data_IF_479398074634
#
_entry.id   IF_479398074634
#
_cell.length_a   1.000
_cell.length_b   1.000
_cell.length_c   1.000
_cell.angle_alpha   90.00
_cell.angle_beta   90.00
_cell.angle_gamma   90.00
#
_symmetry.space_group_name_H-M   'P 1'
#
loop_
_entity.id
_entity.type
_entity.pdbx_description
1 polymer ?
#
# COMPACT_ATOMS: atom_id res chain seq x y z
N UNK A 1 14.80 -6.17 9.32
CA UNK A 1 13.48 -6.67 9.54
C UNK A 1 13.49 -5.49 8.39
N UNK A 2 13.13 -4.21 8.19
CA UNK A 2 12.61 -3.30 7.64
C UNK A 2 13.37 -3.89 6.00
N UNK A 3 14.47 -4.14 5.60
CA UNK A 3 14.81 -4.77 4.75
C UNK A 3 14.49 -6.19 4.11
N UNK A 4 14.15 -7.16 4.78
CA UNK A 4 13.19 -8.00 4.38
C UNK A 4 12.06 -8.07 4.07
N UNK A 5 11.16 -7.37 4.90
CA UNK A 5 10.02 -7.07 4.44
C UNK A 5 9.99 -6.45 2.85
N UNK A 6 10.62 -5.69 3.00
CA UNK A 6 10.70 -4.98 1.50
C UNK A 6 10.94 -5.70 0.46
N UNK A 7 11.96 -6.19 0.95
CA UNK A 7 12.43 -7.65 -0.52
C UNK A 7 11.21 -8.50 -0.69
N UNK A 8 10.41 -9.14 -0.01
CA UNK A 8 9.31 -9.93 -0.09
C UNK A 8 8.31 -9.36 -0.86
N UNK A 9 7.81 -8.04 -0.92
CA UNK A 9 7.70 -7.20 -1.81
C UNK A 9 7.96 -7.03 -3.30
N UNK A 10 9.62 -6.54 -3.36
CA UNK A 10 10.10 -7.03 -4.55
C UNK A 10 10.19 -7.80 -5.51
N UNK A 11 9.96 -8.92 -4.81
CA UNK A 11 9.86 -10.63 -5.28
C UNK A 11 8.53 -10.57 -6.23
N UNK A 12 7.23 -10.07 -5.25
CA UNK A 12 5.92 -10.49 -6.11
C UNK A 12 6.07 -9.18 -7.40
N UNK A 13 6.85 -7.88 -7.22
CA UNK A 13 6.60 -6.94 -8.38
C UNK A 13 7.24 -7.57 -9.65
N UNK A 14 8.33 -8.53 -9.37
CA UNK A 14 9.16 -9.37 -10.77
C UNK A 14 8.65 -10.58 -10.47
N UNK A 15 7.52 -11.08 -10.17
CA UNK A 15 6.84 -12.05 -10.60
C UNK A 15 5.27 -11.77 -11.45
N UNK A 16 5.11 -10.61 -11.27
CA UNK A 16 4.06 -9.75 -11.84
C UNK A 16 5.04 -9.03 -13.19
N UNK A 17 5.83 -8.92 -13.43
CA UNK A 17 6.60 -8.65 -14.81
C UNK A 17 6.73 -9.52 -15.57
N UNK A 18 6.65 -10.99 -14.60
CA UNK A 18 6.97 -12.26 -15.54
C UNK A 18 5.65 -12.65 -16.09
N UNK A 19 5.00 -12.73 -15.19
CA UNK A 19 3.69 -13.15 -15.26
C UNK A 19 2.93 -12.40 -16.84
N UNK A 20 2.47 -10.55 -16.54
CA UNK A 20 2.62 -9.83 -17.49
C UNK A 20 3.06 -9.74 -18.99
N UNK A 21 4.28 -10.86 -19.09
CA UNK A 21 5.00 -11.38 -20.54
C UNK A 21 3.47 -12.18 -21.21
N UNK A 22 2.91 -13.11 -20.19
CA UNK A 22 1.37 -13.83 -21.08
C UNK A 22 0.68 -13.08 -21.85
N UNK A 23 0.27 -11.43 -21.73
CA UNK A 23 0.21 -10.98 -23.01
C UNK A 23 0.94 -10.42 -23.59
N UNK A 24 1.82 -10.28 -23.99
CA UNK A 24 3.40 -10.01 -25.15
C UNK A 24 3.32 -8.66 -24.83
N UNK A 25 2.85 -7.52 -24.07
CA UNK A 25 3.51 -6.47 -23.51
C UNK A 25 3.42 -6.35 -22.12
N UNK A 26 4.32 -5.16 -21.71
CA UNK A 26 3.96 -4.90 -20.20
C UNK A 26 3.03 -2.69 -20.64
N UNK A 27 2.40 -3.23 -21.33
CA UNK A 27 1.47 -1.79 -21.44
C UNK A 27 0.19 -2.35 -20.75
N UNK A 28 0.22 -2.02 -19.61
CA UNK A 28 -0.75 -2.21 -18.71
C UNK A 28 -1.82 -1.51 -19.01
N UNK A 29 -2.33 -0.42 -19.73
CA UNK A 29 -3.30 0.48 -19.60
C UNK A 29 -3.99 0.23 -20.45
N UNK A 30 -3.75 -0.60 -21.66
CA UNK A 30 -5.11 -1.14 -22.57
C UNK A 30 -5.56 -2.74 -22.01
N UNK A 31 -4.26 -3.50 -20.99
CA UNK A 31 -4.66 -4.87 -20.60
C UNK A 31 -5.68 -4.90 -19.53
N UNK A 32 -5.46 -4.11 -19.06
CA UNK A 32 -6.30 -3.64 -17.94
C UNK A 32 -8.04 -3.52 -17.99
N UNK A 33 -8.29 -3.11 -18.80
CA UNK A 33 -10.08 -3.49 -19.46
C UNK A 33 -10.25 -4.37 -20.46
N UNK A 34 -9.83 -4.70 -20.84
CA UNK A 34 -9.83 -6.15 -21.70
C UNK A 34 -9.85 -7.41 -20.87
N UNK A 35 -8.91 -7.78 -20.65
CA UNK A 35 -8.80 -8.82 -19.67
C UNK A 35 -9.32 -9.24 -17.90
N UNK A 36 -9.94 -8.10 -17.43
CA UNK A 36 -11.12 -8.15 -16.19
C UNK A 36 -11.08 -9.62 -15.99
N UNK A 37 -12.07 -10.60 -16.57
CA UNK A 37 -12.53 -11.75 -16.07
C UNK A 37 -11.20 -12.43 -16.20
N UNK A 38 -10.19 -12.14 -16.80
CA UNK A 38 -9.04 -13.61 -16.86
C UNK A 38 -8.75 -14.03 -15.63
N UNK A 39 -8.33 -15.22 -15.66
CA UNK A 39 -7.89 -16.14 -14.53
C UNK A 39 -6.30 -15.14 -14.38
N UNK A 40 -5.42 -15.38 -15.79
CA UNK A 40 -4.05 -14.59 -15.37
C UNK A 40 -4.50 -13.29 -14.97
N UNK A 41 -5.12 -12.32 -15.10
CA UNK A 41 -5.32 -10.78 -14.46
C UNK A 41 -5.28 -11.46 -12.98
N UNK A 42 -6.76 -11.84 -12.96
CA UNK A 42 -6.89 -11.86 -11.06
C UNK A 42 -5.49 -12.47 -10.16
N UNK A 43 -4.58 -13.61 -11.22
CA UNK A 43 -3.37 -13.84 -10.27
C UNK A 43 -2.22 -12.24 -10.56
N UNK A 44 -2.41 -11.84 -11.38
CA UNK A 44 -1.46 -10.41 -11.20
C UNK A 44 -1.81 -9.75 -10.54
N UNK A 45 -3.65 -9.28 -10.39
CA UNK A 45 -4.10 -8.31 -9.55
C UNK A 45 -3.49 -9.01 -7.93
N UNK A 46 -3.66 -10.19 -7.46
CA UNK A 46 -3.44 -10.43 -6.40
C UNK A 46 -2.19 -10.45 -5.95
N UNK A 47 -0.77 -10.84 -6.90
CA UNK A 47 0.34 -10.28 -6.83
C UNK A 47 0.83 -8.88 -6.51
N UNK A 48 0.01 -7.88 -7.20
CA UNK A 48 0.18 -6.65 -6.69
C UNK A 48 -0.17 -6.05 -5.76
N UNK A 49 -1.69 -6.71 -5.19
CA UNK A 49 -2.09 -6.45 -3.64
C UNK A 49 -0.86 -6.40 -2.99
N UNK A 50 -0.04 -7.88 -3.01
CA UNK A 50 0.49 -8.80 -1.64
C UNK A 50 1.86 -7.37 -1.80
N UNK A 51 2.52 -7.36 -3.09
CA UNK A 51 3.63 -6.16 -2.68
C UNK A 51 3.45 -5.08 -2.43
N UNK A 52 2.14 -4.49 -2.25
CA UNK A 52 1.42 -3.30 -2.39
C UNK A 52 1.07 -3.28 -0.54
N UNK A 53 0.43 -3.98 -0.19
CA UNK A 53 0.38 -4.47 0.99
C UNK A 53 2.01 -4.51 2.19
N UNK A 54 2.90 -5.21 1.25
CA UNK A 54 4.36 -4.96 2.22
C UNK A 54 5.07 -3.07 2.10
N UNK A 55 4.76 -3.23 1.30
CA UNK A 55 5.40 -1.69 1.02
C UNK A 55 4.61 -0.25 2.31
N UNK A 56 3.22 -0.74 1.88
CA UNK A 56 2.39 0.36 2.73
C UNK A 56 2.40 -0.21 4.17
N UNK A 57 2.76 -0.81 4.75
CA UNK A 57 3.36 -1.23 5.72
C UNK A 57 1.59 -1.85 6.37
N UNK A 58 0.72 -2.25 5.81
CA UNK A 58 -0.33 -2.82 6.20
C UNK A 58 -0.02 -4.58 6.66
N UNK A 59 -1.19 -4.63 7.58
CA UNK A 59 -1.44 -5.86 8.40
C UNK A 59 -1.16 -7.06 7.20
N UNK A 60 -0.49 -7.80 7.67
CA UNK A 60 0.67 -8.52 8.45
C UNK A 60 1.92 -7.67 8.55
N UNK A 61 2.69 -7.18 7.53
CA UNK A 61 3.23 -6.06 7.39
C UNK A 61 3.80 -5.20 8.24
N UNK A 62 2.91 -4.79 9.16
CA UNK A 62 2.75 -3.54 9.65
C UNK A 62 4.37 -3.19 10.91
N UNK A 63 4.74 -3.99 11.52
CA UNK A 63 5.60 -3.77 12.33
C UNK A 63 7.08 -2.94 11.65
N UNK A 64 7.54 -3.06 10.44
CA UNK A 64 8.31 -2.51 9.96
C UNK A 64 8.79 -0.83 9.99
N UNK A 65 7.65 -0.35 9.83
CA UNK A 65 7.57 0.97 10.12
C UNK A 65 7.73 1.75 11.31
N UNK A 66 6.91 1.14 12.83
CA UNK A 66 7.65 1.59 14.29
C UNK A 66 9.02 1.75 14.21
N UNK A 67 9.67 0.48 13.65
CA UNK A 67 10.91 -0.03 13.78
C UNK A 67 11.83 1.24 13.03
N UNK A 68 11.59 1.25 11.93
CA UNK A 68 12.07 2.51 11.10
C UNK A 68 12.26 4.00 11.44
N UNK A 69 10.84 4.04 12.62
CA UNK A 69 12.00 5.43 13.40
C UNK A 69 13.22 5.99 14.41
N UNK A 70 13.76 4.77 14.41
CA UNK A 70 14.83 4.88 15.16
C UNK A 70 15.98 5.85 14.34
N UNK A 71 15.56 6.20 12.47
CA UNK A 71 16.53 6.57 12.01
C UNK A 71 16.54 8.66 12.28
N UNK A 72 17.17 9.36 12.00
CA UNK A 72 17.59 10.70 11.93
C UNK A 72 16.56 11.30 11.32
N UNK A 73 16.12 12.73 11.63
CA UNK A 73 14.69 13.26 11.83
C UNK A 73 14.64 14.00 10.24
N UNK A 74 15.46 14.36 9.12
CA UNK A 74 15.26 14.71 7.78
C UNK A 74 15.12 13.39 7.34
N UNK A 75 15.55 11.79 7.43
CA UNK A 75 15.16 10.86 6.62
C UNK A 75 13.97 10.43 7.42
N UNK A 76 13.66 10.54 8.24
CA UNK A 76 12.51 9.99 8.19
C UNK A 76 11.12 10.57 7.82
N UNK A 77 11.26 12.07 8.03
CA UNK A 77 10.76 12.80 7.04
C UNK A 77 10.61 12.49 5.60
N UNK A 78 11.66 12.32 4.98
CA UNK A 78 11.39 12.32 3.47
C UNK A 78 11.32 10.72 3.36
N UNK A 79 11.64 10.05 3.85
CA UNK A 79 11.71 8.12 3.71
C UNK A 79 9.71 7.77 4.04
N UNK A 80 8.89 8.31 4.99
CA UNK A 80 7.98 7.78 5.40
C UNK A 80 6.54 8.58 5.39
N UNK A 81 6.92 10.03 4.65
CA UNK A 81 6.02 10.90 4.52
C UNK A 81 5.38 10.82 3.06
N UNK A 82 6.59 10.97 2.16
CA UNK A 82 6.73 11.21 0.70
C UNK A 82 7.10 9.68 -0.51
N UNK A 83 7.98 8.80 -0.24
CA UNK A 83 8.39 8.19 -1.10
C UNK A 83 7.69 6.42 -1.23
N UNK A 84 8.44 6.12 0.44
CA UNK A 84 8.26 4.24 0.24
C UNK A 84 6.63 3.95 0.26
N UNK A 85 6.13 4.44 1.39
CA UNK A 85 4.68 3.97 1.74
C UNK A 85 3.37 4.56 1.00
N UNK A 86 3.76 5.68 0.31
CA UNK A 86 3.14 5.95 -0.56
C UNK A 86 2.63 5.73 -2.15
N UNK A 87 4.10 4.79 -2.09
CA UNK A 87 4.21 3.81 -3.58
C UNK A 87 3.75 2.88 -3.95
N UNK A 88 3.23 1.88 -2.20
CA UNK A 88 2.31 1.07 -2.10
C UNK A 88 0.60 1.70 -2.94
N UNK A 89 0.42 2.46 -2.20
CA UNK A 89 -1.24 3.36 -2.65
C UNK A 89 -0.93 3.55 -4.06
N UNK A 90 0.01 3.91 -4.24
CA UNK A 90 -0.24 4.31 -5.90
C UNK A 90 -0.36 3.68 -6.53
N UNK A 91 0.31 2.46 -6.56
CA UNK A 91 0.58 1.10 -7.38
C UNK A 91 -0.48 0.71 -7.21
N UNK A 92 -2.05 0.38 -6.31
CA UNK A 92 -2.97 -0.09 -6.39
C UNK A 92 -3.87 0.86 -7.22
N UNK A 93 -3.83 2.54 -6.59
CA UNK A 93 -4.52 3.44 -7.34
C UNK A 93 -4.69 3.13 -9.30
N UNK A 94 -2.96 2.45 -9.72
CA UNK A 94 -2.99 2.27 -11.18
C UNK A 94 -3.82 1.45 -11.60
N UNK A 95 -3.90 0.30 -10.69
CA UNK A 95 -4.32 -1.18 -10.62
C UNK A 95 -5.72 -0.93 -10.55
N UNK A 96 -6.38 -0.02 -9.97
CA UNK A 96 -7.40 -0.02 -9.06
C UNK A 96 -8.93 -0.59 -10.64
N UNK A 97 -8.51 0.13 -11.78
CA UNK A 97 -9.41 -0.42 -12.44
C UNK A 97 -9.74 -2.12 -12.90
N UNK A 98 -9.01 -3.17 -12.37
CA UNK A 98 -8.66 -4.56 -12.36
C UNK A 98 -9.03 -5.40 -11.44
N UNK A 99 -9.41 -4.69 -10.38
CA UNK A 99 -10.04 -5.07 -8.79
C UNK A 99 -11.35 -5.90 -9.27
N UNK A 100 -11.58 -7.16 -8.81
CA UNK A 100 -13.00 -7.53 -8.40
C UNK A 100 -13.40 -7.36 -7.11
N UNK A 101 -14.66 -7.82 -6.92
CA UNK A 101 -15.49 -6.92 -5.56
C UNK A 101 -14.70 -8.11 -4.69
N UNK A 102 -14.14 -9.51 -4.87
CA UNK A 102 -13.30 -10.39 -3.68
C UNK A 102 -12.71 -9.24 -3.09
N UNK A 103 -11.39 -8.39 -4.40
CA UNK A 103 -10.09 -8.31 -4.25
C UNK A 103 -10.69 -6.94 -3.15
N UNK A 104 -11.50 -6.47 -3.49
CA UNK A 104 -11.96 -5.01 -2.55
C UNK A 104 -12.68 -5.29 -1.26
N UNK A 105 -13.38 -6.39 -1.24
CA UNK A 105 -13.60 -6.86 0.17
C UNK A 105 -12.43 -7.40 0.99
N UNK A 106 -11.28 -7.82 0.99
CA UNK A 106 -10.07 -8.15 1.36
C UNK A 106 -9.56 -6.63 1.52
N UNK A 107 -9.37 -6.08 0.97
CA UNK A 107 -8.85 -5.06 0.99
C UNK A 107 -9.35 -4.02 2.29
N UNK A 108 -10.58 -3.79 1.80
CA UNK A 108 -11.25 -3.15 3.09
C UNK A 108 -11.07 -3.74 4.37
N UNK A 109 -11.04 -4.91 4.25
CA UNK A 109 -10.95 -5.37 5.72
C UNK A 109 -9.12 -5.79 6.57
N UNK A 110 -8.37 -5.83 5.71
CA UNK A 110 -7.34 -5.22 6.08
C UNK A 110 -6.64 -4.04 6.17
N UNK A 111 -7.50 -3.22 5.62
CA UNK A 111 -7.19 -1.70 6.07
C UNK A 111 -8.18 -1.33 7.63
N UNK A 112 -9.02 -1.70 7.48
CA UNK A 112 -9.79 -1.24 8.73
C UNK A 112 -8.94 -1.75 9.67
N UNK A 113 -8.44 -3.38 9.68
CA UNK A 113 -7.64 -3.95 10.92
C UNK A 113 -6.59 -2.93 10.85
N UNK A 114 -6.12 -2.70 9.80
CA UNK A 114 -4.65 -1.81 9.92
C UNK A 114 -4.96 -0.09 10.87
N UNK A 115 -6.45 0.31 10.48
CA UNK A 115 -6.89 1.68 11.17
C UNK A 115 -6.66 1.61 12.48
N UNK A 116 -7.09 0.35 12.73
CA UNK A 116 -7.92 0.21 14.25
C UNK A 116 -6.71 -0.10 15.12
N UNK A 117 -5.51 -1.02 14.73
CA UNK A 117 -4.29 -1.32 15.17
C UNK A 117 -3.42 -0.19 15.72
N UNK A 118 -3.08 0.70 14.21
CA UNK A 118 -2.62 1.95 14.43
C UNK A 118 -3.22 2.82 15.19
N UNK A 119 -4.26 3.18 15.04
CA UNK A 119 -4.99 4.31 15.85
C UNK A 119 -5.38 3.77 17.81
N UNK A 120 -5.24 2.54 18.38
CA UNK A 120 -4.75 2.00 19.68
C UNK A 120 -3.33 1.93 19.71
N UNK A 121 -2.43 1.18 18.93
CA UNK A 121 -1.14 1.37 19.44
C UNK A 121 -0.85 2.95 19.73
N UNK A 122 -0.80 3.93 18.82
CA UNK A 122 -0.62 5.18 19.00
C UNK A 122 -0.86 5.55 20.59
N UNK A 123 -2.17 5.60 21.09
CA UNK A 123 -2.61 5.72 22.53
C UNK A 123 -1.98 5.37 23.62
N UNK A 124 -0.52 4.06 23.35
CA UNK A 124 -0.07 3.37 24.08
C UNK A 124 1.31 3.63 24.25
N UNK A 125 1.72 4.43 22.86
CA UNK A 125 3.04 4.56 23.03
C UNK A 125 3.59 6.38 23.53
N UNK A 126 4.74 6.56 23.70
CA UNK A 126 4.90 7.70 24.60
C UNK A 126 5.90 7.99 23.96
N UNK A 127 6.46 7.74 23.09
CA UNK A 127 7.51 8.14 22.39
C UNK A 127 6.92 9.64 20.95
N UNK A 128 6.96 10.64 20.72
CA UNK A 128 6.14 11.41 19.54
C UNK A 128 6.62 11.03 18.64
N UNK A 129 7.62 10.38 18.23
CA UNK A 129 8.41 9.80 16.78
C UNK A 129 7.28 8.54 16.24
N UNK A 130 7.40 7.96 16.92
CA UNK A 130 6.00 6.38 17.45
C UNK A 130 4.88 6.73 16.87
N UNK A 131 4.10 7.73 17.79
CA UNK A 131 2.99 8.27 17.61
C UNK A 131 2.53 8.66 16.02
N UNK A 132 3.86 9.64 15.43
CA UNK A 132 3.59 10.06 14.57
C UNK A 132 3.74 8.54 13.17
N UNK A 133 4.69 7.92 13.23
CA UNK A 133 4.44 6.66 13.13
C UNK A 133 3.34 6.29 12.58
N UNK A 134 2.54 5.86 13.60
CA UNK A 134 1.35 5.13 13.96
C UNK A 134 0.12 5.71 13.00
N UNK A 135 0.42 7.18 13.53
CA UNK A 135 -0.87 8.19 12.93
C UNK A 135 -0.15 8.03 11.30
N UNK A 136 0.97 7.80 10.66
CA UNK A 136 0.61 7.51 9.25
C UNK A 136 0.08 6.21 8.67
N UNK A 137 0.41 5.36 10.10
CA UNK A 137 0.01 3.91 9.17
C UNK A 137 -1.42 3.73 9.43
N UNK A 138 -2.41 4.63 10.19
CA UNK A 138 -3.94 4.69 10.26
C UNK A 138 -4.20 5.72 8.74
N UNK A 139 -3.37 6.71 8.84
CA UNK A 139 -4.02 7.35 7.22
C UNK A 139 -3.25 6.53 5.91
N UNK A 140 -2.78 5.83 6.03
CA UNK A 140 -2.64 4.67 4.93
C UNK A 140 -3.18 3.78 4.62
N UNK A 141 -4.17 3.26 5.91
CA UNK A 141 -4.86 2.17 6.25
C UNK A 141 -6.38 3.32 5.97
N UNK A 142 -6.70 4.55 6.05
CA UNK A 142 -7.34 5.43 5.63
C UNK A 142 -7.90 5.37 3.99
N UNK A 143 -6.39 5.69 3.53
CA UNK A 143 -6.35 5.90 1.70
C UNK A 143 -6.80 4.25 0.92
N UNK A 144 -6.33 3.15 1.98
CA UNK A 144 -6.42 2.03 1.62
C UNK A 144 -7.94 1.61 1.27
N UNK A 145 -8.56 1.82 2.29
CA UNK A 145 -10.16 1.91 2.84
C UNK A 145 -11.18 2.08 1.83
N UNK A 146 -10.46 4.02 1.24
CA UNK A 146 -10.83 4.75 0.46
C UNK A 146 -11.16 3.77 -1.39
N UNK A 147 -9.92 3.18 -1.65
CA UNK A 147 -9.56 2.74 -3.10
C UNK A 147 -10.46 1.48 -2.74
N UNK A 148 -10.90 0.54 -1.55
CA UNK A 148 -11.55 -0.69 -2.03
C UNK A 148 -12.84 -0.05 -2.09
N UNK A 149 -13.59 0.96 -1.64
CA UNK A 149 -14.58 1.46 -2.08
C UNK A 149 -14.83 1.72 -3.48
N UNK A 150 -14.08 1.83 -4.04
CA UNK A 150 -13.77 2.16 -5.64
C UNK A 150 -13.79 4.18 -5.74
N UNK A 151 -13.34 4.38 -4.86
CA UNK A 151 -13.51 5.76 -4.85
C UNK A 151 -11.76 6.35 -5.05
N UNK A 152 -11.46 5.88 -6.31
CA UNK A 152 -9.80 6.08 -6.57
C UNK A 152 -9.19 8.14 -6.28
N UNK A 153 -10.30 8.69 -6.79
CA UNK A 153 -9.87 10.03 -7.02
C UNK A 153 -10.02 11.10 -5.41
N UNK A 154 -10.61 10.04 -4.32
CA UNK A 154 -10.48 10.67 -3.52
C UNK A 154 -9.10 9.71 -2.82
N UNK A 155 -8.90 9.00 -3.07
CA UNK A 155 -7.50 8.43 -1.91
C UNK A 155 -6.63 9.06 -3.05
N UNK A 156 -6.21 9.26 -3.91
CA UNK A 156 -5.37 10.17 -4.88
C UNK A 156 -5.36 11.41 -4.34
N UNK A 157 -6.25 12.35 -4.17
CA UNK A 157 -6.58 13.14 -3.02
C UNK A 157 -5.55 13.80 -2.10
N UNK A 158 -6.66 12.45 -1.14
CA UNK A 158 -6.11 12.21 -0.07
C UNK A 158 -4.59 11.85 0.16
N UNK A 159 -3.80 11.25 -0.40
CA UNK A 159 -2.49 10.69 -0.98
C UNK A 159 -1.45 12.32 -0.91
N UNK A 160 -2.07 12.85 -1.50
CA UNK A 160 -1.59 14.41 -1.97
C UNK A 160 -1.07 15.44 -0.90
N UNK A 161 -2.75 15.47 -0.22
CA UNK A 161 -2.82 15.68 0.73
C UNK A 161 -2.01 15.56 2.39
N UNK A 162 -1.88 14.27 2.36
CA UNK A 162 -1.04 13.82 3.46
C UNK A 162 0.53 14.04 3.02
N UNK A 163 0.80 13.94 1.87
CA UNK A 163 2.56 14.18 1.53
C UNK A 163 2.93 15.41 1.69
N UNK A 164 1.93 16.48 1.32
CA UNK A 164 2.16 17.72 1.86
C UNK A 164 2.17 18.29 3.31
N UNK A 165 1.27 17.49 4.04
CA UNK A 165 0.74 18.09 5.66
C UNK A 165 1.81 17.23 6.56
N UNK A 166 2.62 15.74 6.29
CA UNK A 166 3.46 15.18 7.09
C UNK A 166 4.95 15.20 6.26
N UNK A 167 5.44 15.86 5.90
CA UNK A 167 6.84 16.30 5.20
C UNK A 167 7.60 17.10 6.58
#
# INVERSE_FOLDING_TARGET
LTALSNRIGDVYLLLVISWMLNFGSWNYIFYLDFYKVDFCMLVIVIMIVMAALTKSAQIPFSSWLPAAMAAPTPVSALVHSSTLVTAGVYLLIRFSVSFSGYVCSLLLFISGMTMFMAGLGANFEYDLKSIIALSTLSQLGLMMSILSLGYVDLAFFHLLMHALFKA
#
